data_IF_823026078288
#
_entry.id   IF_823026078288
#
_cell.length_a   1.000
_cell.length_b   1.000
_cell.length_c   1.000
_cell.angle_alpha   90.00
_cell.angle_beta   90.00
_cell.angle_gamma   90.00
#
_symmetry.space_group_name_H-M   'P 1'
#
loop_
_entity.id
_entity.type
_entity.pdbx_description
1 polymer ?
#
# COMPACT_ATOMS: atom_id res chain seq x y z
N UNK A 1 2.59 7.28 -3.81
CA UNK A 1 2.12 5.73 -4.60
C UNK A 1 0.87 5.70 -5.03
N UNK A 2 0.45 5.02 -5.88
CA UNK A 2 -1.18 4.85 -6.31
C UNK A 2 -1.70 3.33 -6.02
N UNK A 3 -2.29 3.07 -5.06
CA UNK A 3 -3.05 2.05 -5.09
C UNK A 3 -4.35 1.60 -5.60
N UNK A 4 -4.29 0.27 -6.51
CA UNK A 4 -5.64 0.13 -7.06
C UNK A 4 -6.24 -1.26 -6.63
N UNK A 5 -7.55 -1.46 -5.87
CA UNK A 5 -7.93 -1.85 -5.59
C UNK A 5 -9.81 -2.28 -6.56
N UNK A 6 -10.30 -3.47 -6.23
CA UNK A 6 -11.53 -3.69 -7.19
C UNK A 6 -12.78 -3.56 -6.15
N UNK A 7 -13.66 -3.01 -6.75
CA UNK A 7 -14.86 -2.76 -6.29
C UNK A 7 -15.79 -3.48 -7.43
N UNK A 8 -17.02 -4.88 -7.20
CA UNK A 8 -17.13 -5.92 -8.21
C UNK A 8 -16.13 -5.75 -9.29
N UNK A 9 -16.76 -5.23 -10.76
CA UNK A 9 -15.51 -5.36 -11.70
C UNK A 9 -14.82 -4.35 -11.95
N UNK A 10 -15.46 -3.00 -11.05
CA UNK A 10 -14.72 -2.03 -11.67
C UNK A 10 -13.10 -1.74 -10.74
N UNK A 11 -12.20 -1.59 -11.41
CA UNK A 11 -10.66 -1.27 -10.69
C UNK A 11 -11.25 -0.01 -10.17
N UNK A 12 -10.59 0.62 -8.82
CA UNK A 12 -10.49 1.78 -8.18
C UNK A 12 -8.75 1.93 -7.76
N UNK A 13 -8.42 3.60 -8.24
CA UNK A 13 -7.03 3.68 -7.95
C UNK A 13 -6.97 5.26 -6.94
N UNK A 14 -6.40 5.28 -6.38
CA UNK A 14 -6.15 6.41 -5.24
C UNK A 14 -4.66 6.53 -5.20
N UNK A 15 -4.40 7.84 -4.89
CA UNK A 15 -2.57 8.20 -4.39
C UNK A 15 -2.65 7.69 -2.59
N UNK A 16 -1.80 7.31 -2.15
CA UNK A 16 -1.67 7.37 -0.60
C UNK A 16 0.01 7.08 -0.72
N UNK A 17 0.30 6.94 1.16
CA UNK A 17 1.45 6.79 1.40
C UNK A 17 1.51 5.19 1.52
N UNK A 18 2.81 4.79 1.23
CA UNK A 18 3.50 3.50 1.34
C UNK A 18 4.39 3.52 2.45
N UNK A 19 4.64 2.69 3.52
CA UNK A 19 5.33 2.84 4.45
C UNK A 19 5.91 1.63 4.67
N UNK A 20 7.56 1.34 4.79
CA UNK A 20 8.28 0.36 4.47
C UNK A 20 8.68 0.36 5.75
N UNK A 21 8.21 -0.79 6.67
CA UNK A 21 8.87 -0.95 8.46
C UNK A 21 8.39 -2.26 8.50
N UNK A 22 9.98 -2.43 9.56
CA UNK A 22 9.88 -4.12 9.94
C UNK A 22 10.21 -4.97 8.36
N UNK A 23 10.88 -4.91 7.52
CA UNK A 23 10.91 -5.47 5.90
C UNK A 23 9.64 -6.18 6.00
N UNK A 24 8.43 -4.96 5.50
CA UNK A 24 7.31 -4.94 5.61
C UNK A 24 6.93 -4.10 4.81
N UNK A 25 5.92 -4.09 4.08
CA UNK A 25 4.95 -3.16 3.56
C UNK A 25 3.67 -2.67 3.92
N UNK A 26 3.54 -1.37 4.39
CA UNK A 26 1.93 -1.38 5.55
C UNK A 26 1.43 0.01 4.56
N UNK A 27 -0.19 0.00 4.84
CA UNK A 27 -0.59 1.09 4.04
C UNK A 27 -1.56 1.58 5.81
N UNK A 28 -1.66 2.54 6.35
CA UNK A 28 -2.35 3.05 7.21
C UNK A 28 -3.88 4.08 6.62
N UNK A 29 -4.55 3.48 7.26
CA UNK A 29 -6.02 4.36 6.40
C UNK A 29 -7.27 4.24 7.69
N UNK A 30 -8.34 5.77 7.43
CA UNK A 30 -9.18 5.27 8.17
C UNK A 30 -10.54 4.25 8.18
N UNK A 31 -10.86 3.66 8.47
CA UNK A 31 -11.41 2.33 8.79
C UNK A 31 -12.66 2.30 7.48
N UNK A 32 -13.73 3.72 7.41
CA UNK A 32 -14.46 4.10 6.97
C UNK A 32 -14.02 4.62 5.86
N UNK A 33 -13.01 4.02 5.31
CA UNK A 33 -12.28 4.76 3.64
C UNK A 33 -13.32 3.38 2.64
N UNK A 34 -12.83 3.32 1.56
CA UNK A 34 -13.85 2.89 0.49
C UNK A 34 -12.71 1.92 0.18
N UNK A 35 -11.43 1.98 0.25
CA UNK A 35 -10.48 0.99 0.21
C UNK A 35 -10.63 -0.67 1.17
N UNK A 36 -10.65 -0.11 2.20
CA UNK A 36 -11.11 -0.87 2.91
C UNK A 36 -12.22 -1.84 3.01
N UNK A 37 -13.26 -1.41 2.52
CA UNK A 37 -14.78 -2.52 2.07
C UNK A 37 -14.08 -3.42 1.04
N UNK A 38 -13.45 -2.59 -0.04
CA UNK A 38 -13.14 -3.21 -1.38
C UNK A 38 -12.07 -4.45 -0.64
N UNK A 39 -10.94 -4.10 0.19
CA UNK A 39 -10.33 -4.86 0.12
C UNK A 39 -11.11 -6.43 1.09
N UNK A 40 -11.61 -5.84 1.95
CA UNK A 40 -12.58 -7.26 2.98
C UNK A 40 -13.29 -7.57 1.31
N UNK A 41 -13.53 -7.66 0.94
CA UNK A 41 -14.48 -7.99 -0.40
C UNK A 41 -13.95 -8.75 -1.85
N UNK A 42 -12.75 -7.98 -1.82
CA UNK A 42 -11.38 -9.12 -2.48
C UNK A 42 -9.91 -8.33 -2.32
N UNK A 43 -9.50 -8.91 -1.58
CA UNK A 43 -7.94 -8.81 -1.17
C UNK A 43 -6.93 -8.11 -1.95
N UNK A 44 -7.18 -8.42 -3.49
CA UNK A 44 -6.22 -8.43 -4.45
C UNK A 44 -6.17 -6.88 -4.87
N UNK A 45 -4.35 -6.60 -4.70
CA UNK A 45 -4.37 -5.14 -5.09
C UNK A 45 -3.22 -5.30 -5.87
N UNK A 46 -3.00 -4.21 -6.69
CA UNK A 46 -1.90 -3.33 -7.31
C UNK A 46 -1.61 -1.80 -6.87
N UNK A 47 0.07 -2.10 -6.64
CA UNK A 47 0.63 -0.61 -6.60
C UNK A 47 1.52 0.05 -7.97
N UNK A 48 1.71 1.17 -7.61
CA UNK A 48 2.53 1.63 -8.56
C UNK A 48 3.02 2.81 -8.34
N UNK A 49 4.48 2.74 -7.98
CA UNK A 49 5.27 3.67 -7.37
C UNK A 49 6.13 4.35 -8.68
N UNK A 50 6.36 5.46 -9.22
CA UNK A 50 6.53 6.46 -10.10
C UNK A 50 7.44 7.12 -9.35
N UNK A 51 8.89 7.12 -10.06
CA UNK A 51 9.89 8.14 -9.74
C UNK A 51 10.64 8.74 -11.22
N UNK A 52 11.20 9.83 -10.83
CA UNK A 52 11.90 10.51 -11.88
C UNK A 52 13.43 10.79 -11.47
N UNK A 53 14.06 9.85 -12.40
CA UNK A 53 15.37 10.41 -12.48
C UNK A 53 16.55 11.42 -14.26
N UNK A 54 16.64 12.40 -13.80
CA UNK A 54 17.67 13.01 -15.09
C UNK A 54 16.40 13.16 -16.51
N UNK A 55 15.04 13.42 -15.94
CA UNK A 55 14.12 14.21 -16.35
C UNK A 55 13.39 12.71 -17.60
N UNK A 56 14.13 11.37 -16.93
CA UNK A 56 13.44 10.05 -17.27
C UNK A 56 12.46 9.55 -16.08
N UNK A 57 11.65 8.92 -16.43
CA UNK A 57 10.74 8.17 -15.91
C UNK A 57 10.64 6.34 -15.61
N UNK A 58 10.85 6.15 -14.57
CA UNK A 58 10.65 4.38 -14.21
C UNK A 58 9.91 4.71 -13.11
N UNK A 59 9.47 3.43 -13.03
CA UNK A 59 8.34 2.62 -12.06
C UNK A 59 8.54 1.82 -11.82
N UNK A 60 7.69 0.77 -10.23
CA UNK A 60 8.03 -0.34 -9.59
C UNK A 60 6.38 -0.49 -9.81
N UNK A 61 5.52 -1.35 -10.34
CA UNK A 61 4.46 -1.94 -10.30
C UNK A 61 4.78 -3.38 -9.40
N UNK A 62 3.86 -3.64 -8.19
CA UNK A 62 3.80 -4.71 -7.63
C UNK A 62 2.11 -5.25 -7.89
N UNK A 63 1.98 -6.61 -7.91
CA UNK A 63 0.86 -7.09 -7.31
C UNK A 63 0.75 -8.07 -6.02
N UNK A 64 -0.18 -8.19 -5.81
CA UNK A 64 -0.62 -9.13 -4.20
C UNK A 64 -2.13 -9.13 -4.13
N UNK A 65 -1.50 -8.62 -2.67
CA UNK A 65 -2.82 -8.73 -1.94
C UNK A 65 -2.47 -8.19 -0.38
N UNK A 66 -3.56 -7.47 0.19
CA UNK A 66 -3.76 -6.57 1.40
C UNK A 66 -4.47 -7.53 2.02
N UNK A 67 -3.84 -7.55 3.30
CA UNK A 67 -4.17 -7.87 4.86
C UNK A 67 -4.64 -7.46 5.64
N UNK A 68 -5.81 -6.75 6.36
CA UNK A 68 -6.53 -6.40 7.29
C UNK A 68 -5.64 -6.81 8.23
N UNK A 69 -4.79 -6.14 9.36
CA UNK A 69 -3.86 -6.47 10.62
C UNK A 69 -4.98 -5.96 11.75
N UNK A 70 -5.66 -7.31 12.73
CA UNK A 70 -5.97 -6.99 13.89
C UNK A 70 -5.38 -7.11 14.91
N UNK A 71 -3.92 -7.56 14.96
CA UNK A 71 -2.80 -7.90 16.10
C UNK A 71 -2.35 -6.46 16.63
N UNK A 72 -2.57 -6.02 17.48
CA UNK A 72 -2.77 -4.69 18.59
C UNK A 72 -0.80 -4.47 18.41
N UNK A 73 -0.34 -5.55 18.56
CA UNK A 73 1.05 -5.21 18.97
C UNK A 73 1.20 -4.91 17.71
N UNK A 74 1.29 -5.48 16.15
CA UNK A 74 1.46 -4.45 14.95
C UNK A 74 1.06 -3.19 15.30
N UNK A 75 -0.39 -2.98 15.14
CA UNK A 75 -0.61 -1.78 14.98
C UNK A 75 -0.32 -0.70 15.77
N UNK A 76 0.57 -0.91 17.03
CA UNK A 76 0.67 -0.38 17.72
C UNK A 76 2.26 0.21 17.24
N UNK A 77 3.14 -0.54 16.86
CA UNK A 77 4.64 -0.63 16.62
C UNK A 77 4.32 0.44 14.83
N UNK A 78 3.77 0.24 14.28
CA UNK A 78 3.72 0.71 12.83
C UNK A 78 3.02 2.24 13.27
N UNK A 79 2.13 2.90 14.63
CA UNK A 79 1.94 3.94 14.64
C UNK A 79 2.41 4.91 14.89
N UNK A 80 3.85 3.78 15.77
CA UNK A 80 4.74 4.38 16.36
C UNK A 80 5.76 4.88 15.50
N UNK A 81 6.05 4.08 14.47
CA UNK A 81 6.89 4.73 13.55
C UNK A 81 6.85 5.83 12.28
N UNK A 82 5.08 5.86 12.30
CA UNK A 82 4.72 7.16 11.26
C UNK A 82 4.64 7.89 11.99
N UNK A 83 5.33 9.43 11.29
CA UNK A 83 5.16 10.76 11.84
C UNK A 83 3.91 11.10 11.42
N UNK A 84 3.33 10.91 10.43
CA UNK A 84 1.84 11.37 10.53
C UNK A 84 0.89 11.22 10.80
N UNK A 85 1.03 9.99 11.98
CA UNK A 85 -0.21 8.92 12.86
C UNK A 85 -0.72 9.80 13.48
N UNK A 86 -0.30 10.68 14.26
CA UNK A 86 -1.20 12.34 15.43
C UNK A 86 -2.23 13.01 14.46
N UNK A 87 -2.19 13.06 12.70
CA UNK A 87 -2.60 13.65 12.61
C UNK A 87 -3.76 13.50 11.94
N UNK A 88 -3.51 12.15 12.34
CA UNK A 88 -5.15 11.52 11.78
C UNK A 88 -5.85 10.38 12.83
N UNK A 89 -5.16 10.14 13.87
CA UNK A 89 -6.06 9.52 15.25
C UNK A 89 -5.13 9.87 16.28
N UNK A 90 -6.03 9.84 17.46
CA UNK A 90 -5.71 9.83 18.73
C UNK A 90 -4.97 8.86 19.15
N UNK A 91 -4.89 7.44 19.04
CA UNK A 91 -3.89 6.75 19.63
C UNK A 91 -4.30 5.23 18.42
N UNK A 92 -3.36 4.22 18.73
CA UNK A 92 -3.57 2.76 17.62
C UNK A 92 -4.70 2.35 18.67
N UNK A 93 -5.39 2.29 19.10
CA UNK A 93 -6.77 1.89 19.75
C UNK A 93 -8.03 2.86 19.38
N UNK A 94 -7.73 4.00 18.42
CA UNK A 94 -8.89 4.12 17.97
C UNK A 94 -9.31 3.26 16.64
N UNK A 95 -10.73 3.49 16.61
CA UNK A 95 -11.83 2.76 15.53
C UNK A 95 -11.63 2.81 14.29
N UNK A 96 -11.29 4.01 14.18
CA UNK A 96 -11.31 4.93 13.09
C UNK A 96 -9.65 4.11 12.39
N UNK A 97 -8.70 3.44 12.69
CA UNK A 97 -7.40 3.28 12.58
C UNK A 97 -7.62 1.85 12.01
N UNK A 98 -7.04 1.50 10.59
CA UNK A 98 -7.16 0.41 9.99
C UNK A 98 -5.44 0.18 9.80
N UNK A 99 -4.87 -0.86 9.87
CA UNK A 99 -3.63 -0.92 9.38
C UNK A 99 -3.57 -2.18 8.32
N UNK A 100 -3.27 -1.94 7.00
CA UNK A 100 -2.64 -2.84 5.65
C UNK A 100 -1.56 -3.17 6.09
N UNK A 101 -1.13 -4.29 5.65
CA UNK A 101 0.23 -5.37 5.14
C UNK A 101 -0.50 -6.02 3.95
N UNK A 102 0.89 -5.44 2.75
CA UNK A 102 0.70 -5.71 1.26
C UNK A 102 1.42 -6.62 1.44
N UNK A 103 1.10 -8.23 1.12
CA UNK A 103 1.98 -8.92 0.21
C UNK A 103 1.96 -9.21 -0.89
N UNK A 104 3.15 -9.00 -1.47
CA UNK A 104 3.16 -9.18 -2.92
C UNK A 104 3.65 -10.49 -3.55
N UNK A 105 3.26 -10.71 -4.78
CA UNK A 105 3.34 -11.47 -5.72
C UNK A 105 4.31 -11.62 -6.82
N UNK A 106 3.97 -10.85 -7.23
CA UNK A 106 4.80 -10.05 -8.46
C UNK A 106 5.19 -8.45 -8.15
N UNK A 107 6.66 -8.02 -9.19
CA UNK A 107 6.92 -7.23 -9.33
C UNK A 107 7.38 -6.84 -10.91
N UNK A 108 6.62 -5.59 -11.22
CA UNK A 108 7.45 -5.11 -12.72
C UNK A 108 8.23 -4.04 -12.26
N UNK A 109 9.29 -3.97 -12.95
CA UNK A 109 10.49 -2.78 -12.96
C UNK A 109 11.10 -1.85 -14.26
N UNK A 110 10.54 -0.29 -14.16
CA UNK A 110 10.60 -0.07 -15.10
C UNK A 110 12.00 0.78 -14.85
N UNK A 111 13.45 1.07 -15.21
CA UNK A 111 14.74 1.27 -14.63
C UNK A 111 14.39 3.17 -15.44
N UNK A 112 14.50 4.26 -15.29
CA UNK A 112 14.44 5.42 -15.64
C UNK A 112 15.64 5.24 -17.12
N UNK A 113 15.13 5.90 -18.12
CA UNK A 113 15.97 6.02 -19.44
C UNK A 113 16.51 4.37 -19.82
N UNK A 114 15.75 3.42 -19.80
CA UNK A 114 15.53 2.32 -20.17
C UNK A 114 14.49 1.86 -20.80
N UNK A 115 14.08 0.84 -21.40
CA UNK A 115 13.06 0.62 -22.26
C UNK A 115 12.34 -0.61 -22.25
N UNK A 116 12.97 -1.84 -21.15
CA UNK A 116 13.05 -3.04 -21.31
C UNK A 116 12.36 -3.19 -19.46
N UNK A 117 10.97 -3.45 -19.46
CA UNK A 117 10.51 -3.83 -18.26
C UNK A 117 11.16 -5.05 -17.57
N UNK A 118 11.39 -5.43 -16.21
CA UNK A 118 12.49 -6.33 -15.76
C UNK A 118 10.63 -6.64 -15.01
N UNK A 119 10.70 -8.59 -15.03
CA UNK A 119 9.71 -8.72 -13.96
C UNK A 119 9.94 -9.99 -13.06
N UNK A 120 9.70 -9.84 -11.43
CA UNK A 120 9.85 -10.84 -10.61
C UNK A 120 9.28 -11.49 -9.94
N UNK A 121 9.12 -12.56 -9.72
CA UNK A 121 8.04 -13.43 -8.84
C UNK A 121 8.51 -13.53 -7.75
N UNK A 122 7.73 -13.06 -6.48
CA UNK A 122 7.76 -13.54 -5.44
C UNK A 122 7.80 -14.56 -4.19
#
# INVERSE_FOLDING_TARGET
MFLATRENDQPRVRPLTLVNFDQKLWILTGTDRAKVKQIRENPKIEFCLSFEEREHQGYIRAAGFAKIISDREAKVKVAKHCDFFDKHWTNPDDLNYTLLELKLKDIEYLRPNEDIVRKFKL
#
